data_IF_906317876714
#
_entry.id   IF_906317876714
#
_cell.length_a   1.000
_cell.length_b   1.000
_cell.length_c   1.000
_cell.angle_alpha   90.00
_cell.angle_beta   90.00
_cell.angle_gamma   90.00
#
_symmetry.space_group_name_H-M   'P 1'
#
loop_
_entity.id
_entity.type
_entity.pdbx_description
1 polymer ?
#
# COMPACT_ATOMS: atom_id res chain seq x y z
N UNK A 1 -12.28 1.06 -0.87
CA UNK A 1 -12.85 0.84 0.10
C UNK A 1 -12.37 -0.76 0.65
N UNK A 2 -11.66 -1.48 -0.01
CA UNK A 2 -10.78 -2.35 0.81
C UNK A 2 -10.35 -2.23 1.66
N UNK A 3 -8.87 -1.23 0.86
CA UNK A 3 -7.97 -0.55 1.81
C UNK A 3 -8.62 -0.60 3.25
N UNK A 4 -10.00 0.25 3.50
CA UNK A 4 -10.19 0.33 4.56
C UNK A 4 -10.28 -0.22 5.65
N UNK A 5 -11.33 -1.37 5.10
CA UNK A 5 -11.80 -2.56 5.96
C UNK A 5 -10.35 -3.79 6.54
N UNK A 6 -9.72 -3.29 5.83
CA UNK A 6 -8.20 -4.05 6.68
C UNK A 6 -7.71 -2.86 7.68
N UNK A 7 -7.69 -1.69 6.62
CA UNK A 7 -7.09 -0.82 7.84
C UNK A 7 -7.67 -0.58 9.28
N UNK A 8 -9.06 -0.52 9.58
CA UNK A 8 -9.79 -0.97 10.67
C UNK A 8 -9.53 -2.68 11.50
N UNK A 9 -8.75 -3.23 10.65
CA UNK A 9 -8.55 -4.39 11.30
C UNK A 9 -6.96 -4.32 11.60
N UNK A 10 -6.62 -2.96 11.51
CA UNK A 10 -5.25 -2.77 11.84
C UNK A 10 -3.96 -3.41 11.26
N UNK A 11 -4.53 -4.03 9.54
CA UNK A 11 -3.39 -4.21 8.75
C UNK A 11 -2.28 -3.30 8.37
N UNK A 12 -1.08 -4.04 8.22
CA UNK A 12 -0.40 -3.49 7.28
C UNK A 12 -0.40 -3.18 6.09
N UNK A 13 -0.41 -1.80 5.11
CA UNK A 13 -1.13 -2.04 4.09
C UNK A 13 -0.01 -1.79 2.76
N UNK A 14 0.19 -1.92 1.56
CA UNK A 14 0.98 -1.79 0.73
C UNK A 14 -0.15 -1.25 -0.54
N UNK A 15 -0.13 0.17 -0.72
CA UNK A 15 -0.99 1.21 -1.94
C UNK A 15 0.10 1.02 -3.33
N UNK A 16 -0.87 0.21 -4.37
CA UNK A 16 0.49 0.36 -5.29
C UNK A 16 -1.10 1.15 -6.53
N UNK A 17 -0.37 2.03 -7.19
CA UNK A 17 -1.24 2.90 -8.23
C UNK A 17 -0.31 3.37 -9.11
N UNK A 18 -0.46 3.59 -10.18
CA UNK A 18 0.00 4.68 -11.15
C UNK A 18 0.22 6.33 -10.81
N UNK A 19 -0.69 6.70 -9.99
CA UNK A 19 -1.13 8.00 -9.55
C UNK A 19 -0.59 8.15 -7.62
N UNK A 20 0.51 8.41 -7.42
CA UNK A 20 0.83 8.53 -6.38
C UNK A 20 0.22 9.98 -5.24
N UNK A 21 -0.53 10.71 -5.53
CA UNK A 21 -1.05 12.10 -5.06
C UNK A 21 -2.39 11.57 -4.02
N UNK A 22 -3.04 10.69 -5.53
CA UNK A 22 -4.30 10.13 -4.71
C UNK A 22 -4.01 9.09 -3.98
N UNK A 23 -2.91 8.06 -4.01
CA UNK A 23 -2.21 7.18 -2.77
C UNK A 23 -2.67 7.80 -1.62
N UNK A 24 -1.74 8.86 -1.26
CA UNK A 24 -1.25 9.91 -0.33
C UNK A 24 -2.67 9.92 0.18
N UNK A 25 -3.41 10.65 -0.12
CA UNK A 25 -4.70 10.85 0.64
C UNK A 25 -5.12 9.48 0.87
N UNK A 26 -5.26 8.70 0.65
CA UNK A 26 -5.72 7.48 1.36
C UNK A 26 -4.68 6.78 2.42
N UNK A 27 -3.63 6.79 2.02
CA UNK A 27 -2.40 6.85 3.16
C UNK A 27 -3.19 7.28 4.00
N UNK A 28 -3.01 8.52 4.48
CA UNK A 28 -3.71 9.34 5.55
C UNK A 28 -5.11 9.07 6.51
N UNK A 29 -6.46 8.55 5.41
CA UNK A 29 -7.09 7.77 6.04
C UNK A 29 -7.18 6.84 6.49
N UNK A 30 -6.44 5.70 5.37
CA UNK A 30 -6.23 4.50 6.06
C UNK A 30 -5.23 4.17 7.74
N UNK A 31 -4.42 5.65 8.16
CA UNK A 31 -4.30 5.27 8.95
C UNK A 31 -4.54 5.85 10.62
N UNK A 32 -5.40 7.15 9.90
CA UNK A 32 -6.50 7.04 10.82
C UNK A 32 -7.97 6.00 11.11
N UNK A 33 -8.06 5.20 10.09
CA UNK A 33 -8.69 4.35 10.43
C UNK A 33 -8.43 3.01 11.29
N UNK A 34 -7.08 3.22 11.60
CA UNK A 34 -6.21 2.08 12.38
C UNK A 34 -5.04 1.11 12.04
N UNK A 35 -4.76 1.33 10.44
CA UNK A 35 -3.91 0.73 9.35
C UNK A 35 -2.66 1.20 10.66
N UNK A 36 -1.86 -0.26 10.91
CA UNK A 36 -0.14 -0.14 11.40
C UNK A 36 0.56 0.67 10.81
N UNK A 37 0.96 -0.14 9.76
CA UNK A 37 2.20 0.64 8.70
C UNK A 37 0.90 0.94 7.39
N UNK A 38 1.66 1.87 6.31
CA UNK A 38 1.47 2.01 5.38
C UNK A 38 2.29 2.73 3.96
N UNK A 39 2.31 1.63 3.36
CA UNK A 39 3.30 1.92 2.26
C UNK A 39 2.37 2.31 1.01
N UNK A 40 3.18 3.46 0.68
CA UNK A 40 3.04 3.84 -1.35
C UNK A 40 3.62 3.68 -2.10
N UNK A 41 2.99 3.01 -2.92
CA UNK A 41 4.08 2.66 -4.53
C UNK A 41 3.82 3.48 -5.92
N UNK A 42 4.20 4.28 -6.42
CA UNK A 42 4.03 4.05 -7.75
C UNK A 42 4.56 3.43 -8.63
N UNK A 43 3.59 2.74 -9.43
CA UNK A 43 3.67 0.81 -9.98
C UNK A 43 2.70 1.25 -11.31
N UNK A 44 3.07 0.19 -12.55
CA UNK A 44 2.30 -0.07 -13.07
C UNK A 44 2.55 -1.74 -13.30
N UNK A 45 1.10 -2.22 -12.43
CA UNK A 45 1.15 -3.56 -12.59
C UNK A 45 0.30 -4.21 -14.06
N UNK A 46 1.27 -3.58 -15.16
CA UNK A 46 1.19 -4.04 -16.53
C UNK A 46 2.56 -5.13 -16.53
N UNK A 47 3.59 -4.00 -16.06
CA UNK A 47 4.92 -4.59 -16.10
C UNK A 47 5.11 -5.48 -15.12
N UNK A 48 5.51 -6.28 -15.39
CA UNK A 48 6.11 -7.65 -14.93
C UNK A 48 7.93 -7.25 -13.43
N UNK A 49 8.12 -6.20 -14.27
CA UNK A 49 9.38 -5.75 -13.31
C UNK A 49 9.21 -4.84 -12.31
N UNK A 50 7.65 -4.03 -12.14
CA UNK A 50 6.90 -2.97 -11.55
C UNK A 50 6.24 -4.06 -10.46
N UNK A 51 5.73 -4.86 -10.44
CA UNK A 51 5.34 -6.16 -9.67
C UNK A 51 6.55 -6.95 -8.64
N UNK A 52 6.93 -7.29 -9.07
CA UNK A 52 8.21 -7.69 -8.39
C UNK A 52 8.75 -6.98 -7.33
N UNK A 53 9.03 -5.16 -8.05
CA UNK A 53 9.75 -3.97 -6.83
C UNK A 53 9.03 -3.78 -5.89
N UNK A 54 7.57 -3.68 -5.88
CA UNK A 54 6.42 -3.58 -5.11
C UNK A 54 6.51 -4.71 -3.69
N UNK A 55 6.56 -5.93 -4.38
CA UNK A 55 6.44 -6.87 -3.68
C UNK A 55 7.77 -7.28 -2.58
N UNK A 56 8.95 -6.68 -3.58
CA UNK A 56 10.09 -7.04 -2.52
C UNK A 56 10.29 -5.88 -1.13
N UNK A 57 9.86 -4.71 -1.94
CA UNK A 57 9.77 -3.33 -1.17
C UNK A 57 8.44 -3.87 0.11
N UNK A 58 7.64 -4.50 -0.08
CA UNK A 58 6.25 -5.07 0.56
C UNK A 58 7.29 -6.01 2.15
N UNK A 59 7.78 -7.09 1.52
CA UNK A 59 8.42 -8.27 2.23
C UNK A 59 9.79 -7.19 3.23
N UNK A 60 10.64 -6.76 2.46
CA UNK A 60 11.72 -5.96 2.82
C UNK A 60 11.07 -4.93 4.01
N UNK A 61 10.39 -3.95 3.94
CA UNK A 61 9.49 -3.28 5.62
C UNK A 61 8.65 -4.38 5.97
N UNK A 62 7.78 -5.02 5.60
CA UNK A 62 7.22 -6.07 6.82
C UNK A 62 7.53 -7.37 7.21
N UNK A 63 7.89 -7.77 6.74
CA UNK A 63 9.07 -9.17 6.70
C UNK A 63 8.66 -10.24 6.44
N UNK A 64 7.35 -9.85 5.47
CA UNK A 64 6.34 -11.13 5.36
C UNK A 64 5.10 -11.09 4.51
#
# INVERSE_FOLDING_TARGET
HIAYEYAKRRANLVLVARREGRLRGIRERARQMGARQVLVMAADVVKEEDCRRFVDEAVNRFGR
#
